data_IF_491851240910
#
_entry.id   IF_491851240910
#
_cell.length_a   1.000
_cell.length_b   1.000
_cell.length_c   1.000
_cell.angle_alpha   90.00
_cell.angle_beta   90.00
_cell.angle_gamma   90.00
#
_symmetry.space_group_name_H-M   'P 1'
#
loop_
_entity.id
_entity.type
_entity.pdbx_description
1 polymer ?
#
# COMPACT_ATOMS: atom_id res chain seq x y z
N UNK A 1 -13.76 23.79 -7.46
CA UNK A 1 -13.28 24.53 -8.84
C UNK A 1 -12.57 23.93 -9.62
N UNK A 2 -13.33 24.02 -11.04
CA UNK A 2 -12.68 23.29 -12.50
C UNK A 2 -11.22 23.82 -12.43
N UNK A 3 -10.21 22.57 -12.30
CA UNK A 3 -8.91 22.93 -12.86
C UNK A 3 -8.41 23.07 -13.95
N UNK A 4 -8.22 23.88 -15.03
CA UNK A 4 -7.87 23.43 -16.33
C UNK A 4 -6.54 23.32 -16.40
N UNK A 5 -5.89 22.59 -16.88
CA UNK A 5 -4.38 22.37 -17.44
C UNK A 5 -4.27 22.82 -18.85
N UNK A 6 -3.72 23.68 -18.96
CA UNK A 6 -3.28 24.03 -20.86
C UNK A 6 -1.41 22.85 -20.67
N UNK A 7 -1.29 22.16 -21.90
CA UNK A 7 -0.26 21.34 -22.17
C UNK A 7 0.35 22.01 -23.65
N UNK A 8 1.37 21.89 -24.10
CA UNK A 8 1.61 22.10 -25.21
C UNK A 8 2.14 20.32 -26.33
N UNK A 9 2.05 20.22 -26.55
CA UNK A 9 2.26 18.81 -27.88
C UNK A 9 3.76 18.37 -27.29
N UNK A 10 4.38 19.06 -27.47
CA UNK A 10 6.03 18.50 -26.66
C UNK A 10 5.51 18.13 -24.62
N UNK A 11 4.61 18.35 -24.47
CA UNK A 11 4.79 18.64 -22.59
C UNK A 11 4.05 16.89 -22.89
N UNK A 12 3.18 16.49 -24.20
CA UNK A 12 2.29 15.40 -23.62
C UNK A 12 3.63 13.77 -24.06
N UNK A 13 4.59 14.19 -24.52
CA UNK A 13 5.22 13.21 -24.52
C UNK A 13 5.48 11.83 -25.85
N UNK A 14 5.82 10.84 -26.09
CA UNK A 14 6.01 10.15 -27.16
C UNK A 14 4.08 9.54 -26.96
N UNK A 15 3.54 9.47 -25.98
CA UNK A 15 1.73 8.91 -25.41
C UNK A 15 1.13 9.45 -25.63
N UNK A 16 0.98 10.31 -26.68
CA UNK A 16 -0.07 11.50 -26.59
C UNK A 16 -1.37 11.07 -25.92
N UNK A 17 -1.52 11.37 -24.63
CA UNK A 17 -2.66 10.92 -24.16
C UNK A 17 -3.22 12.39 -23.18
N UNK A 18 -4.52 12.52 -23.95
CA UNK A 18 -5.58 13.82 -23.50
C UNK A 18 -6.35 13.64 -22.61
N UNK A 19 -6.02 12.26 -21.46
CA UNK A 19 -6.39 11.87 -20.17
C UNK A 19 -6.11 12.89 -19.57
N UNK A 20 -6.90 14.41 -18.69
CA UNK A 20 -6.70 15.32 -17.98
C UNK A 20 -6.00 14.82 -16.91
N UNK A 21 -6.94 13.65 -16.03
CA UNK A 21 -6.42 12.68 -14.91
C UNK A 21 -4.41 12.48 -14.64
N UNK A 22 -4.13 11.95 -16.11
CA UNK A 22 -2.58 11.94 -16.14
C UNK A 22 -2.09 13.10 -15.99
N UNK A 23 -2.43 14.17 -16.57
CA UNK A 23 -1.84 15.68 -16.48
C UNK A 23 -1.83 16.38 -15.02
N UNK A 24 -3.15 15.71 -14.36
CA UNK A 24 -2.69 16.49 -12.94
C UNK A 24 -1.51 15.65 -12.15
N UNK A 25 -1.67 14.00 -12.70
CA UNK A 25 -1.22 13.55 -11.79
C UNK A 25 0.08 14.04 -12.23
N UNK A 26 0.68 14.02 -13.15
CA UNK A 26 2.37 13.91 -13.45
C UNK A 26 2.96 15.47 -12.71
N UNK A 27 1.72 16.35 -12.84
CA UNK A 27 2.33 18.07 -12.32
C UNK A 27 2.37 17.54 -10.88
N UNK A 28 1.62 17.10 -9.86
CA UNK A 28 2.13 16.36 -8.44
C UNK A 28 2.81 15.82 -8.17
N UNK A 29 3.46 14.97 -8.91
CA UNK A 29 4.99 14.20 -8.85
C UNK A 29 5.72 14.91 -8.75
N UNK A 30 5.60 16.29 -9.35
CA UNK A 30 6.95 16.86 -9.70
C UNK A 30 7.42 17.76 -8.57
N UNK A 31 8.68 17.62 -7.86
CA UNK A 31 8.87 18.16 -6.14
C UNK A 31 11.02 17.70 -6.20
N UNK A 32 11.30 18.30 -4.97
CA UNK A 32 12.29 17.55 -4.70
C UNK A 32 12.42 16.46 -3.77
N UNK A 33 12.84 15.59 -4.26
CA UNK A 33 12.63 14.23 -3.35
C UNK A 33 13.10 13.09 -4.09
N UNK A 34 12.98 12.35 -3.37
CA UNK A 34 13.40 10.53 -3.97
C UNK A 34 11.92 9.92 -4.55
N UNK A 35 12.25 9.80 -5.89
CA UNK A 35 10.84 8.74 -6.67
C UNK A 35 10.88 7.62 -5.55
N UNK A 36 9.51 6.99 -4.97
CA UNK A 36 9.63 6.02 -4.30
C UNK A 36 10.12 4.72 -4.65
N UNK A 37 10.45 4.18 -6.15
CA UNK A 37 10.45 3.74 -6.89
C UNK A 37 12.16 3.22 -7.08
N UNK A 38 12.97 4.50 -6.20
CA UNK A 38 13.93 3.90 -5.44
C UNK A 38 14.07 3.66 -4.07
N UNK A 39 13.26 3.97 -3.55
CA UNK A 39 13.07 3.20 -1.89
C UNK A 39 12.55 1.46 -1.72
N UNK A 40 11.92 1.40 -2.98
CA UNK A 40 10.81 -0.02 -2.74
C UNK A 40 11.32 -0.59 -4.02
N UNK A 41 10.89 -2.30 -3.78
CA UNK A 41 10.68 -3.25 -4.95
C UNK A 41 9.43 -3.43 -4.35
N UNK A 42 8.77 -3.61 -6.21
CA UNK A 42 7.55 -4.26 -5.94
C UNK A 42 7.55 -6.10 -6.15
N UNK A 43 7.25 -6.48 -5.39
CA UNK A 43 7.38 -8.19 -5.22
C UNK A 43 5.91 -8.12 -5.88
N UNK A 44 6.30 -8.92 -6.89
CA UNK A 44 5.26 -9.85 -7.64
C UNK A 44 5.42 -11.63 -7.73
N UNK A 45 6.03 -11.71 -6.62
CA UNK A 45 5.93 -13.78 -6.36
C UNK A 45 4.47 -14.09 -6.23
N UNK A 46 4.22 -15.18 -6.65
CA UNK A 46 2.69 -15.43 -6.27
C UNK A 46 2.95 -17.12 -5.61
N UNK A 47 1.87 -17.10 -4.99
CA UNK A 47 1.36 -18.12 -4.69
C UNK A 47 -0.08 -18.71 -4.83
N UNK A 48 0.39 -20.19 -5.55
CA UNK A 48 -0.92 -20.56 -5.72
C UNK A 48 -0.93 -22.40 -5.36
N UNK A 49 -1.68 -22.73 -5.49
CA UNK A 49 -2.14 -24.35 -5.62
C UNK A 49 -2.22 -24.35 -3.76
N UNK A 50 -1.41 -25.91 -3.64
CA UNK A 50 -1.46 -26.43 -2.12
C UNK A 50 -0.99 -25.41 -1.30
N UNK A 51 0.05 -24.04 -1.69
CA UNK A 51 1.13 -23.12 -0.67
C UNK A 51 0.15 -22.62 -0.56
N UNK A 52 -0.83 -21.41 -1.38
CA UNK A 52 -2.20 -21.13 -1.47
C UNK A 52 -3.28 -21.55 -0.62
N UNK A 53 -3.63 -22.68 -0.08
CA UNK A 53 -4.59 -23.44 0.73
C UNK A 53 -4.43 -23.44 2.17
N UNK A 54 -3.18 -23.40 2.50
CA UNK A 54 -2.56 -23.21 4.01
C UNK A 54 -1.96 -21.83 4.08
N UNK A 55 -2.60 -20.51 2.95
CA UNK A 55 -1.78 -19.06 3.49
C UNK A 55 -3.03 -18.56 3.89
N UNK A 56 -2.55 -17.49 4.75
CA UNK A 56 -3.73 -16.70 5.35
C UNK A 56 -3.57 -15.51 4.17
N UNK A 57 -4.47 -15.25 3.39
CA UNK A 57 -5.02 -14.34 2.82
C UNK A 57 -5.50 -12.96 3.31
N UNK A 58 -4.79 -11.70 3.03
CA UNK A 58 -5.31 -10.61 2.97
C UNK A 58 -5.66 -10.02 1.92
N UNK A 59 -7.47 -9.82 1.80
CA UNK A 59 -7.79 -8.83 0.88
C UNK A 59 -7.72 -7.44 1.30
N UNK A 60 -8.40 -6.34 0.05
CA UNK A 60 -7.95 -4.68 0.42
C UNK A 60 -8.68 -4.61 1.46
N UNK A 61 -9.96 -5.05 1.91
CA UNK A 61 -10.94 -4.75 3.01
C UNK A 61 -10.12 -5.10 4.33
N UNK A 62 -9.17 -6.05 4.65
CA UNK A 62 -8.09 -6.14 5.99
C UNK A 62 -7.44 -5.54 6.16
N UNK A 63 -6.85 -4.45 5.38
CA UNK A 63 -5.77 -3.09 5.65
C UNK A 63 -6.47 -2.08 5.65
N UNK A 64 -6.50 -1.10 6.68
CA UNK A 64 -6.84 0.14 6.95
C UNK A 64 -6.21 0.95 7.68
N UNK A 65 -5.73 2.11 7.27
CA UNK A 65 -4.87 3.16 8.47
C UNK A 65 -3.52 2.34 9.03
N UNK A 66 -2.82 1.98 7.91
CA UNK A 66 -1.84 1.45 8.55
C UNK A 66 -1.48 -0.21 8.87
N UNK A 67 -3.01 -0.80 9.45
CA UNK A 67 -2.93 -2.14 10.06
C UNK A 67 -4.04 -3.09 9.51
N UNK A 68 -3.59 -4.08 9.32
CA UNK A 68 -3.67 -5.03 8.93
C UNK A 68 -4.85 -5.99 9.61
N UNK A 69 -6.17 -6.35 9.87
CA UNK A 69 -7.28 -7.07 10.23
C UNK A 69 -6.48 -8.60 9.65
N UNK A 70 -5.77 -8.98 10.74
CA UNK A 70 -5.60 -10.45 10.31
C UNK A 70 -6.81 -11.49 11.39
N UNK A 71 -7.44 -11.01 12.27
CA UNK A 71 -8.64 -11.80 12.62
C UNK A 71 -9.64 -11.75 11.75
N UNK A 72 -10.06 -10.63 11.00
CA UNK A 72 -10.94 -10.75 10.04
C UNK A 72 -10.51 -11.69 8.90
N UNK A 73 -9.18 -11.54 8.30
CA UNK A 73 -8.48 -12.80 7.38
C UNK A 73 -8.45 -14.06 7.80
N UNK A 74 -8.03 -14.45 9.30
CA UNK A 74 -7.89 -16.06 9.63
C UNK A 74 -10.33 -16.38 9.95
N UNK A 75 -11.04 -15.72 9.46
CA UNK A 75 -12.07 -15.86 9.81
C UNK A 75 -12.54 -16.21 8.13
N UNK A 76 -12.12 -15.83 7.10
CA UNK A 76 -12.69 -16.19 5.74
C UNK A 76 -12.43 -17.16 5.43
N UNK A 77 -13.70 -18.12 5.19
CA UNK A 77 -13.92 -19.14 4.75
C UNK A 77 -14.16 -19.89 3.61
N UNK A 78 -13.54 -19.32 2.38
CA UNK A 78 -13.83 -19.43 1.27
C UNK A 78 -12.27 -19.65 0.84
N UNK A 79 -11.92 -20.96 0.11
CA UNK A 79 -10.59 -21.24 -0.16
C UNK A 79 -10.33 -20.17 -1.50
N UNK A 80 -9.04 -19.35 -1.65
CA UNK A 80 -8.91 -18.30 -2.48
C UNK A 80 -8.94 -19.10 -4.01
N UNK A 81 -9.54 -18.74 -4.94
CA UNK A 81 -9.90 -19.02 -6.24
C UNK A 81 -9.01 -18.76 -7.04
N UNK A 82 -8.06 -18.24 -6.75
CA UNK A 82 -6.59 -17.48 -8.12
C UNK A 82 -5.36 -17.14 -7.41
N UNK A 83 -4.70 -17.61 -7.87
CA UNK A 83 -3.22 -16.82 -7.41
C UNK A 83 -3.60 -15.43 -6.65
N UNK A 84 -2.72 -15.92 -5.50
CA UNK A 84 -2.17 -14.23 -4.94
C UNK A 84 -0.71 -13.49 -4.71
N UNK A 85 -0.35 -12.75 -4.41
CA UNK A 85 0.76 -12.28 -4.23
C UNK A 85 1.22 -12.54 -2.63
N UNK A 86 2.60 -12.78 -2.87
CA UNK A 86 3.30 -13.95 -1.42
C UNK A 86 3.81 -11.66 -0.90
N UNK A 87 3.53 -12.32 0.70
CA UNK A 87 3.87 -11.29 2.04
C UNK A 87 4.60 -11.60 2.92
N UNK A 88 5.39 -10.46 2.99
CA UNK A 88 6.95 -11.13 4.25
C UNK A 88 6.47 -10.01 4.97
N UNK A 89 6.66 -10.33 6.42
CA UNK A 89 7.54 -8.83 7.54
C UNK A 89 7.95 -8.15 6.92
N UNK A 90 7.51 -6.72 6.99
CA UNK A 90 7.97 -5.87 6.46
C UNK A 90 7.48 -4.78 5.30
N UNK A 91 6.70 -5.77 4.69
CA UNK A 91 6.14 -5.18 3.33
C UNK A 91 5.22 -4.38 3.95
N UNK A 92 4.84 -3.27 2.74
CA UNK A 92 4.13 -2.14 2.97
C UNK A 92 2.96 -2.80 1.87
N UNK A 93 2.00 -2.60 2.22
CA UNK A 93 0.68 -3.34 1.13
C UNK A 93 -0.09 -1.92 0.94
N UNK A 94 -0.15 -1.51 -0.49
CA UNK A 94 -0.98 -0.41 -1.26
C UNK A 94 -2.00 -0.76 -1.97
N UNK A 95 -3.05 -0.89 -1.62
CA UNK A 95 -4.59 -1.11 -2.60
C UNK A 95 -4.42 -0.37 -3.86
N UNK A 96 -4.57 -0.44 -4.89
CA UNK A 96 -4.48 0.23 -6.02
C UNK A 96 -6.17 0.29 -6.69
N UNK A 97 -6.94 -0.25 -5.61
CA UNK A 97 -8.29 0.02 -5.94
C UNK A 97 -8.73 1.27 -4.91
N UNK A 98 -9.80 2.16 -5.07
CA UNK A 98 -10.62 2.90 -4.51
C UNK A 98 -9.72 3.96 -3.48
N UNK A 99 -8.85 4.67 -3.64
CA UNK A 99 -7.80 5.27 -2.90
C UNK A 99 -8.22 6.08 -1.95
N UNK A 100 -9.69 6.58 -2.14
CA UNK A 100 -10.26 7.03 -0.50
C UNK A 100 -10.71 6.55 0.15
N UNK A 101 -10.83 5.04 0.24
CA UNK A 101 -10.67 3.88 1.39
C UNK A 101 -9.33 3.62 2.12
N UNK A 102 -8.39 4.19 1.92
CA UNK A 102 -7.29 4.20 2.42
C UNK A 102 -6.43 3.17 3.06
N UNK A 103 -6.16 1.93 2.01
CA UNK A 103 -6.22 0.48 2.35
C UNK A 103 -4.78 0.43 1.96
N UNK A 104 -3.99 0.78 3.01
CA UNK A 104 -2.74 0.54 2.87
C UNK A 104 -2.29 -0.03 4.49
N UNK A 105 -1.66 -0.53 4.24
CA UNK A 105 -1.39 -1.50 6.19
C UNK A 105 0.33 -1.77 5.72
N UNK A 106 0.89 -1.94 6.94
CA UNK A 106 2.24 -2.42 6.90
C UNK A 106 2.37 -3.65 7.51
N UNK A 107 3.00 -4.58 7.05
CA UNK A 107 3.01 -5.88 7.92
C UNK A 107 4.14 -6.28 8.62
N UNK A 108 3.52 -5.92 9.84
CA UNK A 108 4.74 -5.90 10.93
C UNK A 108 5.09 -7.43 11.11
N UNK A 109 5.87 -7.33 11.95
CA UNK A 109 6.48 -9.16 12.37
C UNK A 109 5.73 -9.81 13.39
N UNK A 110 4.72 -9.12 14.20
CA UNK A 110 3.70 -9.92 15.07
C UNK A 110 2.68 -9.90 14.27
N UNK A 111 2.31 -9.81 12.81
CA UNK A 111 1.17 -9.99 11.77
C UNK A 111 1.42 -11.49 11.82
N UNK A 112 3.09 -11.76 11.15
CA UNK A 112 2.98 -13.48 11.01
C UNK A 112 2.66 -14.50 11.94
N UNK A 113 3.02 -14.21 13.32
CA UNK A 113 2.86 -14.16 14.77
C UNK A 113 1.57 -14.67 15.05
N UNK A 114 0.43 -13.95 14.61
CA UNK A 114 -0.51 -13.58 14.31
C UNK A 114 -1.76 -14.74 13.52
N UNK A 115 -0.68 -15.23 12.52
CA UNK A 115 -0.87 -15.97 10.86
C UNK A 115 -0.54 -17.48 12.20
N UNK A 116 -0.07 -17.82 12.99
CA UNK A 116 0.64 -19.11 13.50
C UNK A 116 1.70 -19.55 12.82
N UNK A 117 2.67 -18.51 11.95
CA UNK A 117 3.71 -18.81 11.21
C UNK A 117 3.24 -19.37 9.65
N UNK A 118 1.86 -19.46 9.68
CA UNK A 118 1.70 -19.90 8.09
C UNK A 118 1.91 -18.96 7.16
N UNK A 119 2.41 -19.61 6.08
CA UNK A 119 2.87 -18.69 4.52
C UNK A 119 1.31 -17.41 4.88
N UNK A 120 1.68 -15.69 4.19
CA UNK A 120 1.15 -14.72 4.19
C UNK A 120 1.09 -14.96 2.32
N UNK A 121 -0.32 -14.89 2.48
CA UNK A 121 -0.44 -13.76 0.78
C UNK A 121 -1.59 -12.49 0.76
N UNK A 122 -1.81 -11.94 -0.31
CA UNK A 122 -2.66 -10.80 -0.50
C UNK A 122 -3.50 -11.35 -1.92
N UNK A 123 -4.32 -10.28 -2.25
CA UNK A 123 -5.15 -9.82 -3.13
C UNK A 123 -4.26 -9.51 -4.43
N UNK A 124 -4.08 -9.66 -5.41
CA UNK A 124 -3.19 -9.00 -6.67
C UNK A 124 -3.83 -7.79 -6.55
N UNK A 125 -4.71 -7.14 -6.01
CA UNK A 125 -5.16 -5.34 -6.33
C UNK A 125 -4.26 -4.51 -5.25
N UNK A 126 -3.08 -5.47 -4.54
CA UNK A 126 -2.27 -4.80 -3.61
C UNK A 126 -1.16 -4.49 -4.54
N UNK A 127 -0.70 -3.51 -4.39
CA UNK A 127 1.18 -3.29 -4.73
C UNK A 127 1.84 -4.08 -3.10
N UNK A 128 2.30 -5.00 -3.30
CA UNK A 128 3.15 -5.35 -2.22
C UNK A 128 4.71 -4.39 -2.42
N UNK A 129 4.84 -3.69 -1.39
CA UNK A 129 6.44 -3.31 -1.35
C UNK A 129 7.08 -3.19 -0.39
N UNK A 130 8.37 -4.32 -0.90
CA UNK A 130 9.83 -4.33 -0.24
C UNK A 130 10.19 -3.47 -0.16
N UNK A 131 11.26 -3.06 1.49
CA UNK A 131 12.42 -2.22 1.24
C UNK A 131 13.51 -3.08 0.37
N UNK A 132 14.18 -1.80 -0.17
CA UNK A 132 14.90 -2.16 -1.39
C UNK A 132 16.51 -2.27 -0.56
N UNK A 133 16.74 -1.25 0.61
CA UNK A 133 17.86 -1.79 1.43
C UNK A 133 17.06 -2.93 2.88
N UNK A 134 17.85 -4.09 2.95
CA UNK A 134 17.75 -5.05 3.63
C UNK A 134 17.26 -4.80 5.14
N UNK A 135 16.28 -4.88 6.08
CA UNK A 135 16.83 -4.30 7.06
C UNK A 135 15.57 -2.94 7.47
N UNK A 136 15.69 -2.21 6.52
CA UNK A 136 15.23 -1.06 6.51
C UNK A 136 14.18 -0.80 6.43
N UNK A 137 12.87 -0.23 7.46
CA UNK A 137 11.68 -0.56 7.63
C UNK A 137 11.22 1.14 7.14
N UNK A 138 9.71 0.53 6.08
CA UNK A 138 8.87 1.21 5.30
C UNK A 138 7.87 1.84 5.81
N UNK A 139 8.10 1.66 7.40
CA UNK A 139 6.73 2.84 8.11
C UNK A 139 6.64 3.75 7.88
N UNK A 140 7.68 4.95 7.86
CA UNK A 140 7.77 5.90 7.77
C UNK A 140 7.26 6.57 6.20
N UNK A 141 6.44 5.57 5.39
CA UNK A 141 6.07 6.04 4.69
C UNK A 141 4.84 6.05 4.85
N UNK A 142 3.84 5.51 5.66
CA UNK A 142 2.56 5.48 6.21
C UNK A 142 1.85 6.54 6.12
N UNK A 143 2.55 8.06 7.07
CA UNK A 143 1.51 9.30 7.24
C UNK A 143 1.70 9.77 5.69
N UNK A 144 2.87 9.75 4.66
CA UNK A 144 2.60 10.05 3.73
C UNK A 144 1.84 9.38 2.84
N UNK A 145 1.79 8.27 2.90
CA UNK A 145 0.50 7.74 1.69
C UNK A 145 -0.71 7.93 2.03
N UNK A 146 -0.70 7.88 3.67
CA UNK A 146 -2.29 7.87 3.90
C UNK A 146 -2.42 9.77 4.23
N UNK A 147 -2.15 10.50 3.71
CA UNK A 147 -2.26 11.63 3.54
C UNK A 147 -2.93 12.25 2.95
N UNK A 148 -4.07 13.44 2.92
CA UNK A 148 -4.62 14.06 1.98
C UNK A 148 -4.39 14.27 0.76
N UNK A 149 -3.04 14.93 0.68
CA UNK A 149 -2.37 15.14 -1.18
C UNK A 149 -1.79 13.96 -1.44
N UNK A 150 -1.55 13.01 -0.88
CA UNK A 150 -1.13 11.71 -1.34
C UNK A 150 -2.25 10.88 -1.98
N UNK A 151 -3.41 10.95 -1.10
CA UNK A 151 -4.80 10.55 -1.54
C UNK A 151 -5.43 10.56 -3.01
N UNK A 152 -5.08 12.16 -2.65
CA UNK A 152 -5.61 13.09 -4.31
C UNK A 152 -4.82 12.97 -5.30
N UNK A 153 -3.58 12.66 -5.12
CA UNK A 153 -2.79 12.28 -6.17
C UNK A 153 -3.10 10.73 -6.76
N UNK A 154 -3.31 10.01 -5.81
CA UNK A 154 -4.02 8.75 -6.21
C UNK A 154 -4.96 9.02 -6.87
N UNK A 155 -6.33 9.23 -6.00
CA UNK A 155 -7.49 9.49 -6.43
C UNK A 155 -7.82 10.30 -8.00
N UNK A 156 -6.80 10.99 -8.24
CA UNK A 156 -6.95 12.08 -9.43
C UNK A 156 -6.49 10.70 -10.90
N UNK A 157 -5.48 9.95 -10.46
CA UNK A 157 -4.65 9.24 -11.34
C UNK A 157 -5.39 8.10 -11.98
N UNK A 158 -6.59 7.29 -11.06
CA UNK A 158 -7.15 6.00 -11.46
C UNK A 158 -7.56 5.65 -12.97
N UNK A 159 -6.97 4.96 -13.58
CA UNK A 159 -7.61 4.31 -14.71
C UNK A 159 -8.46 3.46 -14.75
N UNK A 160 -9.23 3.47 -15.85
CA UNK A 160 -10.08 2.28 -15.95
C UNK A 160 -11.48 2.83 -15.84
N UNK A 161 -12.42 1.69 -16.57
CA UNK A 161 -14.02 2.19 -16.88
C UNK A 161 -14.78 1.52 -15.16
N UNK A 162 -14.81 0.12 -15.53
CA UNK A 162 -15.19 -0.35 -14.78
C UNK A 162 -15.10 -0.38 -12.83
N UNK A 163 -13.38 -0.64 -13.33
CA UNK A 163 -12.91 -0.44 -12.10
C UNK A 163 -11.64 0.27 -11.80
N UNK A 164 -11.48 1.24 -11.79
CA UNK A 164 -10.60 2.07 -12.02
C UNK A 164 -8.97 1.64 -10.71
N UNK A 165 -8.18 1.80 -11.16
CA UNK A 165 -7.51 1.50 -10.86
C UNK A 165 -6.01 2.43 -11.01
N UNK A 166 -5.17 2.66 -10.08
CA UNK A 166 -3.76 3.54 -9.63
C UNK A 166 -2.65 3.09 -10.36
N UNK A 167 -2.18 3.39 -11.76
CA UNK A 167 -0.96 2.37 -12.08
C UNK A 167 0.11 2.87 -11.49
N UNK A 168 0.77 1.28 -11.55
CA UNK A 168 2.39 0.72 -10.52
C UNK A 168 3.11 2.19 -11.09
N UNK A 169 3.27 2.92 -12.41
CA UNK A 169 4.34 3.42 -12.73
C UNK A 169 4.16 4.96 -12.10
N UNK A 170 2.85 5.69 -11.88
CA UNK A 170 2.80 5.99 -10.98
C UNK A 170 3.03 6.69 -9.89
N UNK A 171 2.83 5.25 -8.85
CA UNK A 171 2.91 5.38 -7.19
C UNK A 171 4.56 5.10 -7.59
N UNK A 172 4.95 5.08 -8.21
CA UNK A 172 6.83 4.73 -7.91
C UNK A 172 7.16 5.64 -8.51
N UNK A 173 6.92 6.41 -9.13
CA UNK A 173 7.33 7.87 -9.66
C UNK A 173 7.21 9.05 -8.74
N UNK A 174 6.49 9.06 -7.47
CA UNK A 174 5.45 10.27 -6.44
C UNK A 174 7.37 9.99 -5.29
N UNK A 175 6.94 11.36 -5.02
CA UNK A 175 8.47 11.54 -4.93
C UNK A 175 8.00 11.87 -3.38
N UNK A 176 8.98 11.03 -1.92
CA UNK A 176 9.15 11.23 -0.98
C UNK A 176 10.35 12.46 -0.79
N UNK A 177 9.31 13.66 0.17
CA UNK A 177 10.43 14.51 0.45
C UNK A 177 11.11 14.19 1.50
N UNK A 178 12.73 14.90 1.38
CA UNK A 178 13.73 15.09 1.61
C UNK A 178 13.57 15.18 2.84
N UNK A 179 13.08 15.95 4.07
CA UNK A 179 12.86 15.71 5.31
C UNK A 179 12.57 14.92 5.85
N UNK A 180 11.35 13.77 4.87
CA UNK A 180 10.55 12.83 5.46
C UNK A 180 11.97 11.61 5.44
N UNK A 181 12.69 11.92 4.32
CA UNK A 181 13.91 10.59 4.26
C UNK A 181 14.87 11.11 5.65
N UNK A 182 15.46 12.13 5.67
CA UNK A 182 16.27 12.46 6.81
C UNK A 182 15.54 11.77 7.89
N UNK A 183 14.23 12.09 8.59
CA UNK A 183 14.03 11.33 10.05
C UNK A 183 13.79 10.04 9.68
N UNK A 184 13.38 9.25 8.46
CA UNK A 184 12.62 7.74 8.04
C UNK A 184 13.25 6.79 9.25
N UNK A 185 14.52 6.69 9.52
CA UNK A 185 14.68 5.30 10.92
C UNK A 185 13.92 5.82 12.11
N UNK A 186 13.98 7.22 13.05
CA UNK A 186 13.13 7.58 14.01
C UNK A 186 11.66 7.22 13.68
N UNK A 187 11.11 7.89 12.61
CA UNK A 187 9.81 8.15 11.98
C UNK A 187 9.19 6.56 12.13
N UNK A 188 9.91 5.70 11.84
CA UNK A 188 9.75 4.35 11.49
C UNK A 188 9.60 3.90 13.14
N UNK A 189 10.76 3.83 13.36
CA UNK A 189 10.31 3.18 14.66
C UNK A 189 9.11 3.78 15.89
N UNK A 190 9.24 4.99 15.32
CA UNK A 190 7.76 5.41 16.71
C UNK A 190 6.53 4.63 15.91
N UNK A 191 6.41 5.12 14.72
CA UNK A 191 5.38 4.04 13.69
C UNK A 191 4.95 2.84 13.93
N UNK A 192 6.20 2.17 14.29
CA UNK A 192 6.26 0.43 14.22
C UNK A 192 5.29 0.28 15.89
N UNK A 193 5.91 1.28 16.76
CA UNK A 193 5.70 1.09 18.24
C UNK A 193 3.83 1.67 18.40
N UNK A 194 3.87 2.55 17.55
CA UNK A 194 1.98 2.79 17.76
C UNK A 194 1.24 2.36 17.36
N UNK A 195 1.85 1.19 15.47
CA UNK A 195 1.11 0.58 15.06
C UNK A 195 1.00 -1.34 16.14
N UNK A 196 2.06 -1.50 16.68
CA UNK A 196 1.44 -2.43 17.94
C UNK A 196 0.88 -2.26 19.02
N UNK A 197 1.19 -1.46 19.62
CA UNK A 197 0.28 -0.58 20.82
C UNK A 197 -1.38 -0.76 20.36
N UNK A 198 -1.65 0.37 18.94
CA UNK A 198 -3.08 -0.12 18.74
C UNK A 198 -3.32 -1.39 18.35
N UNK A 199 -2.35 -2.55 17.67
CA UNK A 199 -3.33 -3.99 17.67
C UNK A 199 -3.12 -4.72 18.99
N UNK A 200 -2.42 -4.56 19.40
CA UNK A 200 -2.90 -4.73 21.10
C UNK A 200 -3.78 -4.43 21.75
N UNK A 201 -3.99 -3.16 21.55
CA UNK A 201 -5.30 -2.47 22.02
C UNK A 201 -6.82 -3.22 21.52
N UNK A 202 -6.30 -3.30 20.02
CA UNK A 202 -7.58 -4.08 19.10
C UNK A 202 -7.92 -5.69 19.67
N UNK A 203 -6.48 -6.66 19.77
CA UNK A 203 -6.86 -7.54 20.35
C UNK A 203 -7.47 -7.27 21.61
N UNK A 204 -7.06 -6.86 22.92
CA UNK A 204 -7.87 -6.36 24.11
C UNK A 204 -9.47 -6.13 24.29
N UNK A 205 -9.73 -5.43 23.30
CA UNK A 205 -11.16 -4.77 23.20
C UNK A 205 -11.58 -6.19 22.26
N UNK A 206 -11.31 -6.89 21.78
CA UNK A 206 -11.74 -7.53 20.66
C UNK A 206 -12.31 -9.32 22.01
N UNK A 207 -11.56 -9.18 22.76
CA UNK A 207 -11.53 -10.67 23.86
C UNK A 207 -12.89 -9.67 25.08
N UNK A 208 -12.77 -8.51 25.34
CA UNK A 208 -13.81 -8.05 26.18
C UNK A 208 -15.03 -8.42 25.74
N UNK A 209 -15.13 -8.02 24.41
CA UNK A 209 -16.88 -8.24 23.39
C UNK A 209 -17.21 -9.53 23.45
N UNK A 210 -16.54 -10.60 23.62
CA UNK A 210 -16.37 -11.83 23.23
C UNK A 210 -16.88 -12.90 24.58
N UNK A 211 -16.27 -12.30 25.73
CA UNK A 211 -16.88 -12.72 27.17
C UNK A 211 -18.45 -12.02 27.47
#
# INVERSE_FOLDING_TARGET
MSAHVVRTLAELGDAITLAPERHLATRLVSGDGAPLGTLVDVRSERVEGDDLAHAVVFDTTHARDGILDVRAALRASAPPSSAKKRVHAGDLLVSRLRPYLRQIALVLPSVRTACGGRAMACSTEFYVLSPRTPGESLAFLLPWLLGDETQAILAAAQEGGHHPRVPRELLLSMRVEPERLRVRKALSARLERALRDALDARRRLSRLIEE
#
